data_IF_009398566352
#
_entry.id   IF_009398566352
#
_cell.length_a   1.000
_cell.length_b   1.000
_cell.length_c   1.000
_cell.angle_alpha   90.00
_cell.angle_beta   90.00
_cell.angle_gamma   90.00
#
_symmetry.space_group_name_H-M   'P 1'
#
loop_
_entity.id
_entity.type
_entity.pdbx_description
1 polymer ?
#
# COMPACT_ATOMS: atom_id res chain seq x y z
N UNK A 1 7.34 6.67 3.67
CA UNK A 1 7.29 5.14 4.41
C UNK A 1 7.97 4.78 5.42
N UNK A 2 9.43 5.04 5.59
CA UNK A 2 10.14 4.20 6.41
C UNK A 2 9.40 4.72 8.28
N UNK A 3 8.41 5.43 8.59
CA UNK A 3 8.15 5.69 9.73
C UNK A 3 7.20 4.54 9.81
N UNK A 4 6.22 4.16 8.73
CA UNK A 4 5.85 3.26 8.63
C UNK A 4 5.81 1.70 8.84
N UNK A 5 7.28 1.58 7.74
CA UNK A 5 8.19 0.56 8.02
C UNK A 5 8.24 0.11 9.29
N UNK A 6 9.21 0.78 10.22
CA UNK A 6 9.11 1.06 11.57
C UNK A 6 8.20 0.76 12.68
N UNK A 7 7.06 0.98 11.93
CA UNK A 7 5.38 0.11 12.88
C UNK A 7 5.41 -1.21 12.64
N UNK A 8 6.10 -1.78 11.62
CA UNK A 8 5.62 -3.52 11.10
C UNK A 8 4.70 -3.16 10.12
N UNK A 9 4.68 -2.07 9.30
CA UNK A 9 3.48 -1.97 8.53
C UNK A 9 4.68 -1.91 7.23
N UNK A 10 3.93 -3.08 6.03
CA UNK A 10 4.24 -3.78 5.08
C UNK A 10 3.31 -3.95 3.43
N UNK A 11 3.60 -3.67 2.90
CA UNK A 11 2.72 -3.52 1.17
C UNK A 11 3.12 -5.29 0.77
N UNK A 12 4.73 -5.37 0.24
CA UNK A 12 4.54 -6.93 0.47
C UNK A 12 4.95 -7.81 1.76
N UNK A 13 5.15 -8.86 1.35
CA UNK A 13 5.39 -10.28 2.26
C UNK A 13 6.14 -11.26 1.38
N UNK A 14 7.33 -11.77 1.90
CA UNK A 14 8.16 -12.64 1.20
C UNK A 14 9.10 -13.65 2.33
N UNK A 15 8.82 -14.94 2.50
CA UNK A 15 10.05 -15.65 3.40
C UNK A 15 9.02 -15.23 4.80
N UNK A 16 8.05 -14.77 5.25
CA UNK A 16 7.14 -14.67 6.05
C UNK A 16 8.26 -13.31 6.76
N UNK A 17 8.79 -12.72 5.67
CA UNK A 17 8.88 -10.85 6.23
C UNK A 17 7.92 -9.86 5.61
N UNK A 18 7.81 -8.84 6.07
CA UNK A 18 6.94 -7.66 5.83
C UNK A 18 8.22 -6.66 5.05
N UNK A 19 8.01 -6.30 3.89
CA UNK A 19 8.75 -5.57 3.33
C UNK A 19 7.54 -4.05 2.68
N UNK A 20 8.27 -3.07 2.51
CA UNK A 20 7.71 -1.53 2.76
C UNK A 20 8.89 -0.43 1.37
N UNK A 21 9.24 -0.96 0.22
CA UNK A 21 9.89 -0.04 -0.54
C UNK A 21 9.34 0.50 -1.41
N UNK A 22 8.15 0.84 -1.60
CA UNK A 22 7.45 1.11 -2.08
C UNK A 22 6.84 2.83 -1.83
N UNK A 23 7.38 3.83 -3.04
CA UNK A 23 7.42 5.32 -3.06
C UNK A 23 6.41 6.21 -3.66
N UNK A 24 6.02 7.38 -3.10
CA UNK A 24 5.26 8.45 -4.14
C UNK A 24 6.09 9.68 -3.60
N UNK A 25 6.70 10.07 -4.20
CA UNK A 25 7.40 10.84 -3.86
C UNK A 25 6.79 12.42 -4.43
N UNK A 26 7.06 13.17 -4.05
CA UNK A 26 6.13 14.69 -3.96
C UNK A 26 7.04 15.61 -3.94
N UNK A 27 6.83 16.60 -4.45
CA UNK A 27 7.32 17.66 -5.15
C UNK A 27 7.17 18.69 -3.61
N UNK A 28 8.15 19.55 -3.00
CA UNK A 28 7.96 19.90 -2.00
C UNK A 28 7.46 21.67 -1.93
N UNK A 29 7.42 22.29 -3.47
CA UNK A 29 6.30 23.37 -3.84
C UNK A 29 4.91 22.94 -4.26
N UNK A 30 4.68 21.60 -4.16
CA UNK A 30 3.06 21.34 -4.15
C UNK A 30 2.54 21.41 -2.77
N UNK A 31 3.57 21.26 -1.49
CA UNK A 31 3.03 21.30 -0.07
C UNK A 31 3.24 22.86 0.35
N UNK A 32 2.56 23.96 0.31
CA UNK A 32 2.19 25.07 0.45
C UNK A 32 1.30 25.16 1.98
N UNK A 33 1.57 26.05 2.90
CA UNK A 33 0.80 25.94 4.17
C UNK A 33 -0.44 26.40 3.83
N UNK A 34 -0.51 27.40 3.03
CA UNK A 34 -2.02 27.91 1.93
C UNK A 34 -2.86 26.97 1.05
N UNK A 35 -2.24 25.95 0.78
CA UNK A 35 -2.27 25.15 -0.11
C UNK A 35 -2.62 23.55 -0.25
N UNK A 36 -2.19 22.94 -0.75
CA UNK A 36 -2.17 21.10 -0.77
C UNK A 36 -1.09 20.49 0.06
N UNK A 37 -1.68 20.32 1.23
CA UNK A 37 -0.78 19.36 2.47
C UNK A 37 -1.16 18.05 2.52
N UNK A 38 0.18 17.60 3.09
CA UNK A 38 -0.16 15.97 3.13
C UNK A 38 -0.80 15.61 4.62
N UNK A 39 -1.88 15.15 4.74
CA UNK A 39 -2.62 14.08 5.41
C UNK A 39 -2.28 13.14 6.16
N UNK A 40 -2.33 12.03 5.46
CA UNK A 40 -1.78 10.42 5.47
C UNK A 40 -1.17 10.36 4.10
N UNK A 41 0.11 9.37 5.16
CA UNK A 41 0.87 8.02 3.94
C UNK A 41 0.52 6.53 4.42
N UNK A 42 -0.15 5.64 3.92
CA UNK A 42 -0.44 4.76 4.26
C UNK A 42 -0.67 3.56 3.31
N UNK A 43 -0.83 2.24 3.50
CA UNK A 43 -0.65 0.79 2.79
C UNK A 43 -2.82 0.65 2.89
N UNK A 44 -2.95 0.44 1.41
CA UNK A 44 -4.20 -0.15 1.80
C UNK A 44 -4.46 -1.20 1.47
N UNK A 45 -5.21 -1.88 2.61
CA UNK A 45 -4.72 -3.67 2.81
C UNK A 45 -6.60 -3.98 3.37
N UNK A 46 -7.47 -3.72 2.33
CA UNK A 46 -8.96 -4.27 2.85
C UNK A 46 -9.04 -5.53 2.29
N UNK A 47 -9.86 -6.69 3.20
CA UNK A 47 -9.96 -7.98 2.89
C UNK A 47 -9.48 -8.51 1.94
N UNK A 48 -10.49 -7.84 1.03
CA UNK A 48 -11.05 -8.43 -0.27
C UNK A 48 -9.05 -8.37 -0.87
N UNK A 49 -8.63 -7.72 -0.78
CA UNK A 49 -6.98 -7.51 -1.17
C UNK A 49 -5.99 -9.25 -0.72
N UNK A 50 -6.92 -9.73 0.92
CA UNK A 50 -5.81 -9.88 1.30
C UNK A 50 -6.33 -12.08 0.60
N UNK A 51 -5.16 -12.64 0.63
CA UNK A 51 -5.48 -14.11 0.33
C UNK A 51 -6.47 -14.39 1.91
N UNK A 52 -7.55 -15.32 1.31
CA UNK A 52 -8.37 -15.77 2.57
C UNK A 52 -8.23 -16.76 3.50
N UNK A 53 -7.35 -17.60 2.13
CA UNK A 53 -6.99 -19.12 2.92
C UNK A 53 -5.76 -19.27 2.93
N UNK A 54 -5.34 -20.64 3.65
CA UNK A 54 -4.09 -21.76 3.34
C UNK A 54 -2.96 -20.61 4.12
N UNK A 55 -1.62 -21.25 4.07
CA UNK A 55 -0.40 -20.90 4.46
C UNK A 55 -0.28 -19.04 4.53
N UNK A 56 -0.94 -18.83 3.51
CA UNK A 56 -0.47 -17.07 3.48
C UNK A 56 -1.61 -16.16 3.74
N UNK A 57 -2.76 -17.17 4.68
CA UNK A 57 -3.95 -16.37 4.70
C UNK A 57 -3.21 -14.62 5.63
N UNK A 58 -3.92 -13.42 4.93
CA UNK A 58 -3.61 -12.06 5.31
C UNK A 58 -2.59 -11.52 4.49
N UNK A 59 -2.05 -12.28 3.64
CA UNK A 59 -0.37 -11.97 2.92
C UNK A 59 -1.74 -10.68 0.98
N UNK A 60 -1.09 -9.90 0.50
CA UNK A 60 -1.25 -9.82 -0.80
C UNK A 60 -1.97 -10.64 -1.30
N UNK A 61 -3.25 -11.00 -2.28
CA UNK A 61 -3.71 -11.92 -2.84
C UNK A 61 -3.34 -11.72 -4.66
N UNK A 62 -1.95 -12.72 -4.62
CA UNK A 62 -1.50 -12.11 -5.34
C UNK A 62 -2.33 -12.99 -6.86
N UNK A 63 -1.62 -12.68 -7.58
CA UNK A 63 -2.12 -12.93 -9.41
C UNK A 63 -1.40 -14.12 -9.68
N UNK A 64 -2.46 -14.90 -9.57
CA UNK A 64 -1.87 -16.34 -10.17
C UNK A 64 -2.96 -16.72 -11.33
N UNK A 65 -2.18 -17.23 -12.56
CA UNK A 65 -3.15 -17.84 -13.68
C UNK A 65 -3.32 -19.34 -13.08
N UNK A 66 -4.39 -19.92 -13.12
CA UNK A 66 -5.02 -21.21 -13.04
C UNK A 66 -5.78 -21.49 -14.54
N UNK A 67 -4.57 -21.92 -14.92
CA UNK A 67 -5.37 -22.76 -16.57
C UNK A 67 -5.73 -21.32 -17.21
N UNK A 68 -6.60 -21.07 -17.82
CA UNK A 68 -7.32 -19.70 -18.46
C UNK A 68 -7.54 -18.58 -17.24
N UNK A 69 -7.91 -19.27 -16.78
CA UNK A 69 -8.40 -18.14 -15.06
C UNK A 69 -7.01 -17.35 -14.70
N UNK A 70 -7.47 -15.85 -14.35
CA UNK A 70 -6.29 -15.06 -13.58
C UNK A 70 -7.43 -14.93 -12.13
N UNK A 71 -6.51 -14.98 -11.18
CA UNK A 71 -7.57 -14.80 -9.67
C UNK A 71 -6.21 -13.88 -9.18
N UNK A 72 -6.69 -13.29 -7.95
CA UNK A 72 -5.71 -12.81 -7.37
C UNK A 72 -6.00 -11.01 -8.05
N UNK A 73 -5.08 -10.18 -7.70
CA UNK A 73 -4.79 -9.01 -7.52
C UNK A 73 -3.91 -8.16 -7.96
N UNK A 74 -2.49 -8.49 -6.95
CA UNK A 74 -1.61 -7.78 -7.32
C UNK A 74 -0.49 -8.95 -5.85
N UNK A 75 0.90 -8.95 -6.01
CA UNK A 75 2.11 -9.12 -5.52
C UNK A 75 2.16 -8.69 -4.30
N UNK A 76 1.68 -7.25 -3.97
CA UNK A 76 2.03 -6.47 -3.22
C UNK A 76 0.76 -5.52 -2.90
N UNK A 77 0.49 -5.06 -2.04
CA UNK A 77 -0.46 -3.58 -1.81
C UNK A 77 -0.14 -2.42 -2.11
N UNK A 78 -1.31 -1.75 -2.83
CA UNK A 78 -1.01 -0.64 -2.86
C UNK A 78 -0.64 0.38 -2.13
N UNK A 79 -0.17 1.64 -2.36
CA UNK A 79 0.15 2.72 -1.43
C UNK A 79 -0.58 3.52 -1.67
N UNK A 80 -1.09 4.65 -0.48
CA UNK A 80 -1.65 5.99 -1.19
C UNK A 80 -1.55 6.79 -0.23
N UNK A 81 -1.62 8.37 -0.34
CA UNK A 81 -1.69 9.55 -0.03
C UNK A 81 -2.93 10.25 0.20
N UNK A 82 -2.87 10.84 1.41
CA UNK A 82 -4.12 11.70 1.38
C UNK A 82 -3.88 13.00 1.40
N UNK A 83 -4.27 13.82 0.18
CA UNK A 83 -4.10 15.23 0.41
C UNK A 83 -4.91 15.78 0.89
N UNK A 84 -4.71 17.12 1.68
CA UNK A 84 -5.85 18.16 1.79
C UNK A 84 -5.54 19.47 1.08
N UNK A 85 -6.71 19.98 0.78
CA UNK A 85 -6.91 21.35 0.22
C UNK A 85 -7.00 22.50 1.53
N UNK A 86 -6.25 23.51 1.55
CA UNK A 86 -6.89 24.79 2.08
C UNK A 86 -8.24 25.06 1.41
N UNK A 87 -9.29 25.65 1.83
CA UNK A 87 -10.24 26.10 0.84
C UNK A 87 -10.29 27.90 1.72
N UNK A 88 -9.73 29.02 1.32
CA UNK A 88 -10.04 29.87 1.18
C UNK A 88 -11.43 30.73 2.07
#
# INVERSE_FOLDING_TARGET
>A
MQKLFKKGVGSLAYRDKWFLFDQILVDQELLTKKGIFLLKTAVFNPPYLRNPNGKYKGYPFRNEIQGSQLKGYSDHFPIYVVLGKGIE
#
